data_IF_950867608197
#
_entry.id   IF_950867608197
#
_cell.length_a   1.000
_cell.length_b   1.000
_cell.length_c   1.000
_cell.angle_alpha   90.00
_cell.angle_beta   90.00
_cell.angle_gamma   90.00
#
_symmetry.space_group_name_H-M   'P 1'
#
loop_
_entity.id
_entity.type
_entity.pdbx_description
1 polymer ?
#
# COMPACT_ATOMS: atom_id res chain seq x y z
N UNK A 1 -18.15 -8.85 22.87
CA UNK A 1 -16.73 -9.30 22.61
C UNK A 1 -16.17 -9.95 21.66
N UNK A 2 -14.74 -9.71 21.66
CA UNK A 2 -13.70 -9.31 20.36
C UNK A 2 -14.22 -9.15 19.03
N UNK A 3 -14.22 -8.14 18.46
CA UNK A 3 -13.72 -8.72 17.04
C UNK A 3 -12.65 -8.79 17.13
N UNK A 4 -12.68 -9.80 16.41
CA UNK A 4 -11.37 -10.72 15.82
C UNK A 4 -10.36 -9.96 15.05
N UNK A 5 -9.33 -9.03 15.69
CA UNK A 5 -8.53 -8.33 14.71
C UNK A 5 -7.94 -9.14 13.53
N UNK A 6 -8.11 -8.95 12.48
CA UNK A 6 -8.02 -10.00 11.63
C UNK A 6 -7.33 -9.47 11.41
N UNK A 7 -5.83 -9.41 11.82
CA UNK A 7 -4.41 -8.97 11.32
C UNK A 7 -4.17 -9.26 9.83
N UNK A 8 -4.24 -8.59 9.10
CA UNK A 8 -4.18 -8.49 7.50
C UNK A 8 -2.94 -8.81 6.91
N UNK A 9 -2.69 -9.93 6.45
CA UNK A 9 -1.45 -10.38 6.16
C UNK A 9 -1.05 -9.51 4.68
N UNK A 10 0.13 -8.94 4.95
CA UNK A 10 0.94 -8.36 3.69
C UNK A 10 0.31 -8.65 2.18
N UNK A 11 0.26 -9.65 1.75
CA UNK A 11 -0.49 -10.54 0.83
C UNK A 11 -1.68 -10.56 0.82
N UNK A 12 -2.41 -10.23 1.38
CA UNK A 12 -3.61 -9.80 1.88
C UNK A 12 -4.19 -8.19 1.62
N UNK A 13 -3.36 -7.86 2.41
CA UNK A 13 -3.19 -6.25 2.31
C UNK A 13 -3.01 -6.02 0.25
N UNK A 14 -1.45 -6.69 0.01
CA UNK A 14 -1.28 -6.75 -1.42
C UNK A 14 -2.47 -6.63 -2.53
N UNK A 15 -3.14 -7.76 -2.31
CA UNK A 15 -4.23 -8.68 -3.15
C UNK A 15 -5.20 -7.26 -2.94
N UNK A 16 -5.79 -6.22 -1.81
CA UNK A 16 -6.54 -5.65 -1.79
C UNK A 16 -6.17 -4.58 -2.40
N UNK A 17 -4.83 -3.98 -2.12
CA UNK A 17 -4.47 -2.71 -3.46
C UNK A 17 -4.29 -3.41 -4.45
N UNK A 18 -4.06 -3.67 -5.14
CA UNK A 18 -3.98 -4.12 -6.67
C UNK A 18 -5.92 -4.29 -6.89
N UNK A 19 -6.35 -5.06 -6.59
CA UNK A 19 -7.95 -4.87 -6.56
C UNK A 19 -8.57 -3.41 -6.77
N UNK A 20 -8.09 -1.91 -5.81
CA UNK A 20 -8.59 -1.12 -5.64
C UNK A 20 -7.95 -0.76 -7.27
N UNK A 21 -6.73 -0.44 -7.06
CA UNK A 21 -5.28 0.01 -7.96
C UNK A 21 -6.38 0.14 -9.67
N UNK A 22 -6.99 -1.49 -9.59
CA UNK A 22 -6.96 -1.86 -11.00
C UNK A 22 -8.25 -1.37 -11.39
N UNK A 23 -9.32 -0.88 -10.50
CA UNK A 23 -10.69 0.23 -10.51
C UNK A 23 -10.65 1.57 -10.86
N UNK A 24 -9.85 1.78 -9.96
CA UNK A 24 -9.23 2.96 -9.94
C UNK A 24 -7.76 3.68 -9.67
N UNK A 25 -7.25 4.74 -10.51
CA UNK A 25 -6.24 5.31 -10.16
C UNK A 25 -6.05 5.81 -8.66
N UNK A 26 -4.87 5.49 -7.85
CA UNK A 26 -4.46 5.94 -6.45
C UNK A 26 -3.18 6.37 -6.80
N UNK A 27 -3.12 7.63 -5.77
CA UNK A 27 -2.05 8.18 -5.54
C UNK A 27 -0.95 7.21 -4.64
N UNK A 28 0.47 7.14 -4.35
CA UNK A 28 0.69 6.35 -3.48
C UNK A 28 1.01 6.67 -2.07
N UNK A 29 0.33 7.91 -1.70
CA UNK A 29 -0.20 8.37 -0.16
C UNK A 29 -1.25 7.98 0.13
N UNK A 30 -2.64 7.97 -0.32
CA UNK A 30 -3.72 7.23 -0.09
C UNK A 30 -3.37 5.36 -0.12
N UNK A 31 -2.57 5.06 -0.66
CA UNK A 31 -2.35 3.53 -0.84
C UNK A 31 -1.82 2.90 0.43
N UNK A 32 -0.55 4.27 0.82
CA UNK A 32 -0.02 3.87 2.32
C UNK A 32 -0.68 4.39 3.40
N UNK A 33 -2.19 5.21 2.99
CA UNK A 33 -2.84 5.91 4.24
C UNK A 33 -3.76 4.78 4.73
N UNK A 34 -4.14 3.65 3.39
CA UNK A 34 -4.85 2.79 3.10
C UNK A 34 -4.17 1.77 4.35
N UNK A 35 -3.20 1.61 3.92
CA UNK A 35 -2.04 -0.06 4.38
C UNK A 35 -1.63 0.43 5.87
N UNK A 36 -1.99 1.78 6.68
CA UNK A 36 -1.84 2.16 7.77
C UNK A 36 -2.81 2.00 8.86
N UNK A 37 -4.01 2.49 8.04
CA UNK A 37 -5.44 1.95 8.55
C UNK A 37 -5.55 0.09 8.89
N UNK A 38 -4.74 -0.60 8.54
CA UNK A 38 -5.06 -1.98 8.35
C UNK A 38 -3.54 -2.82 9.31
N UNK A 39 -3.07 -1.22 9.87
CA UNK A 39 -2.06 -1.91 10.81
C UNK A 39 -1.08 -2.55 10.64
N UNK A 40 -0.38 -2.56 9.16
CA UNK A 40 0.74 -3.06 8.97
C UNK A 40 1.46 -2.37 9.16
N UNK A 41 3.16 -2.74 9.67
CA UNK A 41 4.39 -1.92 9.72
C UNK A 41 4.70 -1.79 8.98
N UNK A 42 5.94 -0.22 9.09
CA UNK A 42 6.11 0.94 8.13
C UNK A 42 6.78 -0.15 6.83
N UNK A 43 7.94 -0.88 7.11
CA UNK A 43 8.65 -1.67 6.31
C UNK A 43 7.98 -2.54 5.72
N UNK A 44 6.95 -3.52 5.74
CA UNK A 44 5.65 -4.09 5.27
C UNK A 44 4.75 -2.74 4.32
N UNK A 45 4.43 -2.01 4.52
CA UNK A 45 4.33 -0.94 3.86
C UNK A 45 4.67 -0.30 2.57
N UNK A 46 6.25 0.14 2.89
CA UNK A 46 6.90 0.62 1.93
C UNK A 46 7.05 -0.29 1.15
N UNK A 47 7.73 -1.82 1.23
CA UNK A 47 7.97 -2.70 0.32
C UNK A 47 6.64 -3.08 -0.56
N UNK A 48 5.20 -3.11 0.39
CA UNK A 48 4.23 -3.10 -0.63
C UNK A 48 3.87 -2.25 -1.50
N UNK A 49 4.12 -0.98 -1.57
CA UNK A 49 3.98 0.24 -2.14
C UNK A 49 5.14 0.16 -3.29
N UNK A 50 6.56 -0.26 -2.83
CA UNK A 50 7.33 -0.27 -4.09
C UNK A 50 7.41 -1.40 -5.33
N UNK A 51 6.29 -2.51 -4.75
CA UNK A 51 5.72 -3.24 -5.68
C UNK A 51 4.89 -3.26 -6.62
N UNK A 52 4.02 -2.20 -5.88
CA UNK A 52 2.70 -1.68 -6.61
C UNK A 52 3.07 -0.61 -7.69
N UNK A 53 3.84 -0.11 -7.39
CA UNK A 53 4.80 0.75 -8.43
C UNK A 53 5.74 0.22 -9.33
N UNK A 54 6.30 -0.78 -9.16
CA UNK A 54 6.85 -1.61 -10.37
C UNK A 54 6.34 -2.38 -11.32
N UNK A 55 4.86 -3.23 -10.40
CA UNK A 55 3.33 -3.47 -11.22
C UNK A 55 3.44 -2.23 -11.98
N UNK A 56 3.12 -1.61 -12.01
CA UNK A 56 2.23 -0.66 -12.71
C UNK A 56 0.78 -0.18 -12.21
N UNK A 57 0.85 -0.70 -11.13
CA UNK A 57 -0.17 0.07 -10.28
C UNK A 57 -0.97 1.25 -9.65
N UNK A 58 0.42 2.12 -9.63
CA UNK A 58 0.58 3.41 -9.21
C UNK A 58 1.77 4.13 -9.67
N UNK A 59 1.33 5.22 -10.43
CA UNK A 59 1.88 6.31 -11.36
C UNK A 59 2.29 7.09 -10.33
N UNK A 60 4.14 7.36 -9.96
CA UNK A 60 5.26 7.73 -9.21
C UNK A 60 5.19 8.81 -9.36
N UNK A 61 4.59 9.88 -10.32
CA UNK A 61 5.01 11.43 -10.59
C UNK A 61 4.95 12.51 -9.57
N UNK A 62 5.34 11.78 -8.25
CA UNK A 62 4.68 12.11 -6.77
C UNK A 62 5.71 11.78 -6.07
N UNK A 63 6.17 10.30 -6.44
CA UNK A 63 6.81 9.86 -4.87
C UNK A 63 8.59 9.76 -5.33
N UNK A 64 8.87 9.83 -6.38
CA UNK A 64 10.27 9.86 -6.52
C UNK A 64 11.09 10.76 -5.35
N UNK A 65 10.56 11.71 -5.15
CA UNK A 65 11.44 12.98 -4.31
C UNK A 65 11.34 12.68 -2.65
N UNK A 66 10.38 11.30 -2.37
CA UNK A 66 10.23 10.92 -0.84
C UNK A 66 10.91 9.99 -0.53
N UNK A 67 10.87 8.85 -1.58
CA UNK A 67 12.10 7.57 -1.61
C UNK A 67 13.32 7.79 -1.12
N UNK A 68 13.79 8.76 -2.30
CA UNK A 68 15.26 8.29 -2.75
C UNK A 68 16.04 9.53 -1.53
N UNK A 69 15.47 9.64 -0.47
CA UNK A 69 15.89 10.46 1.06
C UNK A 69 16.55 9.60 2.34
N UNK A 70 16.23 8.50 2.31
CA UNK A 70 16.65 7.20 3.27
C UNK A 70 17.66 5.92 2.86
#
# INVERSE_FOLDING_TARGET
MEREKKTVTPEQAYARMTRICARKEYAPFEIRQKLQRLQLPADVIEALISRLINERYIDERRFAESYIRD
#
